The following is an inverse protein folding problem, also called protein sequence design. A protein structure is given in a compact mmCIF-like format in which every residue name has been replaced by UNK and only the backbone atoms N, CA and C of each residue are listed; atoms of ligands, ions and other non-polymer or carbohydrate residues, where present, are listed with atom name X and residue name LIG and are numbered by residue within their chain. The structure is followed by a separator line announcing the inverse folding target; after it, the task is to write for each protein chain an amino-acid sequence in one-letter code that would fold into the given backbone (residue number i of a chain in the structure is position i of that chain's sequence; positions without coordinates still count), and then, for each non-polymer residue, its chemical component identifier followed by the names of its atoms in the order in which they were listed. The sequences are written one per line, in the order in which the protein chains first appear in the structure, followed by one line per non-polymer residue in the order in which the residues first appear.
data_IF_499085023357
#
_entry.id   IF_499085023357
#
_cell.length_a   1.000
_cell.length_b   1.000
_cell.length_c   1.000
_cell.angle_alpha   90.00
_cell.angle_beta   90.00
_cell.angle_gamma   90.00
#
_symmetry.space_group_name_H-M   'P 1'
#
loop_
_entity.id
_entity.type
_entity.pdbx_description
1 polymer ?
#
# COMPACT_ATOMS: atom_id res chain seq x y z
N UNK A 1 9.68 2.99 46.38
CA UNK A 1 10.61 3.64 45.62
C UNK A 1 11.41 2.65 44.77
N UNK A 2 10.16 2.46 43.40
CA UNK A 2 10.99 3.98 42.68
C UNK A 2 11.49 3.38 40.88
N UNK A 3 10.91 2.01 40.85
CA UNK A 3 11.01 1.85 39.70
C UNK A 3 11.88 2.92 38.34
N UNK A 4 13.20 3.52 37.96
CA UNK A 4 14.32 4.24 37.56
C UNK A 4 13.61 4.64 36.36
N UNK A 5 12.31 4.92 36.27
CA UNK A 5 11.92 5.31 34.93
C UNK A 5 12.43 6.76 34.79
N UNK A 6 13.14 7.10 34.10
CA UNK A 6 13.84 8.60 33.38
C UNK A 6 12.32 9.16 32.33
N UNK A 7 11.30 10.01 33.20
CA UNK A 7 10.79 10.86 32.27
C UNK A 7 11.36 12.07 31.56
N UNK A 8 11.38 12.00 30.48
CA UNK A 8 12.09 12.98 29.78
C UNK A 8 10.67 14.32 29.64
N UNK A 9 10.99 15.25 30.05
CA UNK A 9 10.34 16.50 29.76
C UNK A 9 11.08 17.11 28.42
N UNK A 10 10.04 17.72 26.99
CA UNK A 10 10.45 18.36 26.61
C UNK A 10 9.33 19.97 26.70
N UNK A 11 10.50 20.93 27.08
CA UNK A 11 9.56 21.96 27.10
C UNK A 11 9.91 23.43 25.81
N UNK A 12 9.11 23.72 25.07
CA UNK A 12 9.04 24.83 24.46
C UNK A 12 8.37 25.90 24.78
N UNK A 13 8.99 27.70 23.94
CA UNK A 13 8.12 28.37 23.74
C UNK A 13 8.09 29.21 22.72
N UNK A 14 6.53 29.46 22.06
CA UNK A 14 6.49 29.79 21.12
C UNK A 14 5.64 31.49 21.44
N UNK A 15 6.16 32.37 19.89
CA UNK A 15 6.02 33.78 20.70
C UNK A 15 5.22 33.72 18.57
N UNK A 16 4.12 34.10 18.69
CA UNK A 16 3.10 34.76 18.18
C UNK A 16 3.74 35.75 17.56
N UNK A 17 3.67 36.45 16.47
CA UNK A 17 4.02 37.51 15.98
C UNK A 17 2.96 38.51 15.64
N UNK A 18 1.77 37.86 15.48
CA UNK A 18 0.29 38.77 14.88
C UNK A 18 -0.52 38.74 16.48
N UNK A 19 -0.68 39.95 16.32
CA UNK A 19 -2.32 40.29 17.19
C UNK A 19 -3.36 39.71 16.43
N UNK A 20 -4.42 38.60 17.36
CA UNK A 20 -5.48 38.33 16.42
C UNK A 20 -5.63 36.93 15.63
N UNK A 21 -4.61 36.39 16.27
CA UNK A 21 -3.66 35.57 14.55
C UNK A 21 -4.71 33.72 15.42
N UNK A 22 -5.13 32.71 14.82
CA UNK A 22 -5.23 31.85 15.38
C UNK A 22 -4.27 30.72 14.75
N UNK A 23 -3.50 30.04 15.87
CA UNK A 23 -2.11 29.05 15.19
C UNK A 23 -2.31 27.77 15.62
N UNK A 24 -2.26 26.59 15.03
CA UNK A 24 -2.36 25.47 15.16
C UNK A 24 -0.92 24.81 15.64
N UNK A 25 -0.91 23.87 16.44
CA UNK A 25 0.73 23.44 16.74
C UNK A 25 0.26 21.88 16.47
N UNK A 26 1.40 21.21 15.52
CA UNK A 26 0.97 19.98 15.53
C UNK A 26 2.75 19.24 15.58
N UNK A 27 2.65 17.80 16.07
CA UNK A 27 4.14 17.48 16.32
C UNK A 27 4.70 16.65 14.81
N UNK A 28 4.05 16.71 14.02
CA UNK A 28 4.58 16.73 12.35
C UNK A 28 2.84 17.36 11.62
N UNK A 29 3.27 17.67 10.29
CA UNK A 29 2.31 18.44 9.43
C UNK A 29 1.25 17.25 9.27
N UNK A 30 -0.02 17.35 9.27
CA UNK A 30 -1.05 16.90 9.51
C UNK A 30 -1.47 16.11 8.38
N UNK A 31 -1.56 15.08 7.68
CA UNK A 31 -2.28 14.43 7.45
C UNK A 31 -4.28 14.20 7.57
N UNK A 32 -4.94 14.54 7.47
CA UNK A 32 -6.48 13.82 7.73
C UNK A 32 -6.65 13.53 7.09
N UNK A 33 -7.78 12.16 7.39
CA UNK A 33 -8.45 10.99 6.68
C UNK A 33 -9.24 12.01 6.03
N UNK A 34 -9.98 13.35 6.22
CA UNK A 34 -10.76 14.10 4.99
C UNK A 34 -9.73 14.16 4.01
N UNK A 35 -8.90 14.68 4.07
CA UNK A 35 -7.78 14.82 3.04
C UNK A 35 -7.67 13.77 2.31
N UNK A 36 -7.67 12.41 2.56
CA UNK A 36 -7.37 11.57 2.11
C UNK A 36 -8.47 11.23 1.09
N UNK A 37 -10.03 11.50 1.90
CA UNK A 37 -10.95 11.30 0.48
C UNK A 37 -10.80 12.20 -0.22
N UNK A 38 -10.67 13.53 -0.13
CA UNK A 38 -10.16 14.54 -1.12
C UNK A 38 -9.44 14.09 -1.93
N UNK A 39 -8.40 13.40 -1.62
CA UNK A 39 -7.17 13.57 -2.66
C UNK A 39 -7.73 11.86 -3.76
N UNK A 40 -8.49 11.08 -2.70
CA UNK A 40 -8.96 10.31 -3.80
C UNK A 40 -10.28 10.41 -4.91
N UNK A 41 -10.85 11.46 -4.41
CA UNK A 41 -11.45 12.02 -5.48
C UNK A 41 -11.24 12.60 -6.52
N UNK A 42 -10.07 13.83 -6.20
CA UNK A 42 -8.72 13.94 -7.00
C UNK A 42 -8.62 13.35 -8.16
N UNK A 43 -7.95 12.05 -7.64
CA UNK A 43 -6.92 11.50 -8.39
C UNK A 43 -8.02 10.28 -9.37
N UNK A 44 -9.40 10.01 -8.76
CA UNK A 44 -10.56 9.70 -9.94
C UNK A 44 -10.81 10.30 -10.55
N UNK A 45 -10.81 11.81 -10.61
CA UNK A 45 -10.93 12.96 -11.61
C UNK A 45 -9.83 13.00 -12.29
N UNK A 46 -8.84 12.78 -12.16
CA UNK A 46 -7.60 12.75 -13.21
C UNK A 46 -7.14 12.07 -13.82
N UNK A 47 -7.70 10.37 -13.16
CA UNK A 47 -7.63 9.36 -13.76
C UNK A 47 -9.11 8.98 -15.05
N UNK A 48 -9.58 9.99 -14.96
CA UNK A 48 -10.76 10.12 -16.24
C UNK A 48 -10.82 10.76 -17.34
N UNK A 49 -10.13 11.95 -16.92
CA UNK A 49 -9.95 13.27 -17.71
C UNK A 49 -9.35 12.32 -19.15
N UNK A 50 -9.85 12.96 -20.23
CA UNK A 50 -10.04 12.96 -21.59
C UNK A 50 -8.59 13.94 -22.30
N UNK A 51 -7.70 14.03 -21.40
CA UNK A 51 -6.42 14.97 -21.52
C UNK A 51 -5.32 13.20 -21.62
N UNK A 52 -5.77 12.38 -20.75
CA UNK A 52 -4.75 11.34 -20.98
C UNK A 52 -4.93 10.49 -22.44
N UNK A 53 -4.64 10.98 -23.49
CA UNK A 53 -5.74 9.99 -25.19
C UNK A 53 -4.35 8.87 -25.27
N UNK A 54 -3.25 8.89 -24.76
CA UNK A 54 -2.22 7.93 -24.57
C UNK A 54 -2.21 6.89 -23.91
N UNK A 55 -2.87 7.31 -22.40
CA UNK A 55 -2.58 5.74 -21.59
C UNK A 55 -4.11 5.96 -20.67
N UNK A 56 -5.10 4.80 -20.84
CA UNK A 56 -6.10 4.25 -21.04
C UNK A 56 -6.04 3.83 -19.67
N UNK A 57 -5.64 4.46 -18.31
CA UNK A 57 -5.68 4.32 -17.32
C UNK A 57 -6.64 3.60 -16.33
N UNK A 58 -6.82 2.40 -15.49
CA UNK A 58 -7.82 2.15 -14.84
C UNK A 58 -7.12 2.36 -13.48
N UNK A 59 -8.44 3.27 -12.60
CA UNK A 59 -8.23 2.86 -11.61
C UNK A 59 -9.22 3.00 -11.04
N UNK A 60 -9.60 2.56 -10.29
CA UNK A 60 -10.54 1.61 -9.12
C UNK A 60 -10.59 2.16 -7.27
N UNK A 61 -11.38 2.39 -6.76
CA UNK A 61 -11.35 2.44 -5.32
C UNK A 61 -12.57 1.28 -5.33
N UNK A 62 -12.35 0.65 -3.79
CA UNK A 62 -13.18 -0.35 -3.12
C UNK A 62 -13.04 0.05 -1.84
N UNK A 63 -13.84 -0.08 -1.14
CA UNK A 63 -13.73 -0.22 -0.02
C UNK A 63 -13.34 -1.39 0.66
N UNK A 64 -12.81 -1.63 1.07
CA UNK A 64 -11.28 -3.02 2.19
C UNK A 64 -12.51 -3.55 2.89
N UNK A 65 -12.93 -2.64 4.16
CA UNK A 65 -13.50 -3.05 4.88
C UNK A 65 -13.75 -1.78 6.13
N UNK A 66 -14.48 -1.36 7.33
CA UNK A 66 -14.68 -0.64 7.89
C UNK A 66 -13.91 -0.58 9.04
N UNK A 67 -13.56 0.51 9.77
CA UNK A 67 -13.11 0.17 11.35
C UNK A 67 -14.09 0.42 12.23
N UNK A 68 -13.16 0.76 13.76
CA UNK A 68 -14.01 0.10 14.79
C UNK A 68 -15.22 1.36 14.48
N UNK A 69 -14.52 2.72 14.61
CA UNK A 69 -15.58 3.68 14.51
C UNK A 69 -16.10 4.22 13.02
N UNK A 70 -16.35 2.92 11.99
CA UNK A 70 -17.52 2.80 10.83
C UNK A 70 -16.41 3.28 9.80
N UNK A 71 -15.26 4.08 9.86
CA UNK A 71 -14.61 4.41 9.16
C UNK A 71 -14.22 3.71 8.06
N UNK A 72 -14.70 3.73 6.28
CA UNK A 72 -14.53 2.72 5.03
C UNK A 72 -12.92 2.76 5.24
N UNK A 73 -12.58 1.99 4.80
CA UNK A 73 -10.82 1.94 4.57
C UNK A 73 -10.70 1.25 3.08
N UNK A 74 -10.01 2.07 2.32
CA UNK A 74 -10.02 2.58 1.11
C UNK A 74 -9.04 1.82 0.64
N UNK A 75 -8.94 0.23 -0.73
CA UNK A 75 -8.34 -0.01 -2.08
C UNK A 75 -8.41 0.35 -2.59
N UNK A 76 -7.31 1.25 -3.05
CA UNK A 76 -7.42 1.43 -4.36
C UNK A 76 -5.87 0.92 -5.51
N UNK A 77 -7.03 0.65 -6.38
CA UNK A 77 -6.36 0.18 -7.75
C UNK A 77 -5.70 0.90 -8.79
N UNK A 78 -4.32 0.49 -9.43
CA UNK A 78 -4.03 1.43 -10.65
C UNK A 78 -3.19 0.65 -11.49
N UNK A 79 -3.86 0.73 -12.93
CA UNK A 79 -2.92 -0.33 -13.61
C UNK A 79 -3.55 0.45 -15.01
N UNK A 80 -3.36 -0.15 -16.11
CA UNK A 80 -3.60 0.33 -17.76
C UNK A 80 -4.29 -0.33 -17.83
N UNK A 81 -5.73 -0.21 -18.55
CA UNK A 81 -6.51 -0.64 -19.11
C UNK A 81 -5.81 -1.60 -20.18
N UNK A 82 -6.41 -2.96 -20.96
CA UNK A 82 -5.63 -3.72 -21.92
C UNK A 82 -6.84 -3.11 -23.13
N UNK A 83 -6.13 -2.81 -23.95
CA UNK A 83 -6.61 -1.80 -24.93
C UNK A 83 -7.49 -3.17 -26.12
N UNK A 84 -8.06 -2.91 -26.51
CA UNK A 84 -9.24 -3.69 -27.50
C UNK A 84 -8.88 -4.39 -28.13
N UNK A 85 -7.88 -3.90 -29.05
CA UNK A 85 -6.94 -4.18 -30.21
C UNK A 85 -6.19 -5.81 -29.83
N UNK A 86 -5.87 -5.81 -28.33
CA UNK A 86 -5.37 -6.69 -28.41
C UNK A 86 -5.84 -8.22 -28.29
N UNK A 87 -7.48 -7.71 -27.45
CA UNK A 87 -8.03 -8.87 -28.00
C UNK A 87 -8.51 -9.03 -29.43
N UNK A 88 -8.20 -8.29 -30.43
CA UNK A 88 -8.75 -8.77 -31.57
C UNK A 88 -7.45 -9.68 -31.99
N UNK A 89 -6.24 -9.18 -31.78
CA UNK A 89 -4.92 -10.20 -32.54
C UNK A 89 -5.26 -11.89 -32.18
N UNK A 90 -5.50 -12.02 -30.89
CA UNK A 90 -5.61 -13.12 -30.39
C UNK A 90 -7.03 -13.68 -31.08
N UNK A 91 -7.96 -13.44 -31.24
CA UNK A 91 -8.88 -14.06 -31.60
C UNK A 91 -8.82 -14.75 -33.06
N UNK A 92 -7.25 -14.49 -33.84
CA UNK A 92 -7.21 -15.22 -35.24
C UNK A 92 -6.91 -16.58 -34.99
N UNK A 93 -7.07 -17.50 -34.04
CA UNK A 93 -6.66 -18.28 -33.81
C UNK A 93 -8.17 -19.49 -34.18
N UNK A 94 -7.87 -20.54 -34.78
CA UNK A 94 -8.93 -21.04 -35.12
C UNK A 94 -10.08 -21.45 -34.08
N UNK A 95 -11.56 -21.39 -34.40
CA UNK A 95 -12.08 -21.14 -32.96
C UNK A 95 -12.58 -22.97 -32.68
N UNK A 96 -12.52 -23.10 -31.47
CA UNK A 96 -12.79 -24.17 -31.02
C UNK A 96 -14.63 -24.09 -30.44
N UNK A 97 -14.70 -25.19 -30.96
CA UNK A 97 -16.48 -25.78 -31.14
C UNK A 97 -16.81 -25.54 -29.69
N UNK A 98 -17.49 -24.69 -29.27
CA UNK A 98 -18.39 -24.87 -28.19
C UNK A 98 -19.95 -24.80 -28.26
N UNK A 99 -20.10 -25.98 -27.25
CA UNK A 99 -21.93 -26.24 -27.46
C UNK A 99 -22.86 -25.01 -26.89
N UNK A 100 -23.76 -24.54 -27.02
CA UNK A 100 -24.41 -24.05 -26.58
C UNK A 100 -25.55 -24.06 -25.58
N UNK A 101 -25.85 -23.61 -24.24
CA UNK A 101 -27.13 -23.77 -23.78
C UNK A 101 -27.48 -22.32 -23.31
N UNK A 102 -28.58 -21.73 -23.73
CA UNK A 102 -28.70 -20.49 -23.71
C UNK A 102 -30.15 -19.93 -22.17
N UNK A 103 -29.55 -18.89 -21.57
CA UNK A 103 -30.89 -18.43 -21.53
C UNK A 103 -30.93 -16.86 -21.38
N UNK A 104 -32.32 -16.09 -21.07
CA UNK A 104 -32.45 -14.82 -21.88
C UNK A 104 -32.28 -13.42 -20.70
N UNK A 105 -31.99 -12.48 -21.15
CA UNK A 105 -32.04 -10.61 -21.53
C UNK A 105 -32.96 -10.53 -19.94
N UNK A 106 -32.34 -9.83 -20.12
CA UNK A 106 -32.95 -8.03 -18.99
C UNK A 106 -32.16 -7.51 -18.18
N UNK A 107 -31.61 -6.85 -18.16
CA UNK A 107 -31.00 -5.26 -17.57
C UNK A 107 -30.31 -4.40 -18.23
N UNK A 108 -30.13 -3.40 -18.28
CA UNK A 108 -29.55 -2.52 -18.88
C UNK A 108 -28.23 -2.01 -18.75
N UNK A 109 -27.09 -1.96 -19.42
CA UNK A 109 -25.36 -2.02 -19.68
C UNK A 109 -25.48 -1.19 -18.63
N UNK A 110 -24.72 -1.96 -17.94
CA UNK A 110 -23.39 -1.06 -17.20
C UNK A 110 -22.53 -2.20 -17.79
N UNK A 111 -21.13 -1.49 -18.64
CA UNK A 111 -20.50 -2.28 -19.32
C UNK A 111 -19.88 -2.94 -18.48
N UNK A 112 -19.81 -5.10 -18.32
CA UNK A 112 -19.34 -5.92 -17.78
C UNK A 112 -18.49 -6.17 -18.35
N UNK A 113 -17.29 -6.24 -18.28
CA UNK A 113 -15.53 -6.81 -18.95
C UNK A 113 -15.78 -8.05 -19.42
N UNK A 114 -15.88 -8.37 -20.86
CA UNK A 114 -16.07 -9.46 -20.94
C UNK A 114 -14.82 -10.41 -20.39
N UNK A 115 -14.76 -11.62 -20.21
CA UNK A 115 -14.09 -13.19 -19.11
C UNK A 115 -12.55 -12.86 -19.52
N UNK A 116 -12.17 -12.35 -20.82
CA UNK A 116 -11.09 -12.58 -21.29
C UNK A 116 -10.20 -10.46 -21.13
N UNK A 117 -11.14 -10.01 -20.75
CA UNK A 117 -10.12 -8.62 -20.36
C UNK A 117 -9.89 -9.14 -18.73
N UNK A 118 -10.84 -9.61 -18.10
CA UNK A 118 -10.61 -9.82 -16.39
C UNK A 118 -9.12 -10.76 -16.51
N UNK A 119 -8.98 -11.82 -17.46
CA UNK A 119 -8.21 -13.11 -17.77
C UNK A 119 -6.66 -12.35 -17.96
N UNK A 120 -6.50 -11.02 -18.59
CA UNK A 120 -5.10 -10.40 -19.01
C UNK A 120 -4.69 -9.31 -17.61
N UNK A 121 -5.75 -9.04 -17.13
CA UNK A 121 -5.41 -8.81 -15.70
C UNK A 121 -4.75 -9.36 -14.23
N UNK A 122 -5.28 -10.32 -14.77
CA UNK A 122 -5.44 -11.77 -13.58
C UNK A 122 -3.59 -11.97 -14.09
N UNK A 123 -3.01 -11.85 -15.06
CA UNK A 123 -1.46 -12.63 -15.41
C UNK A 123 -0.56 -11.05 -14.92
N UNK A 124 -0.39 -9.90 -14.81
CA UNK A 124 -0.15 -9.04 -14.53
C UNK A 124 0.62 -9.42 -13.26
N UNK A 125 1.84 -8.75 -12.59
CA UNK A 125 2.44 -9.42 -11.61
C UNK A 125 1.87 -8.11 -10.56
N UNK A 126 1.48 -7.70 -9.12
CA UNK A 126 0.67 -7.07 -8.37
C UNK A 126 1.98 -6.25 -7.65
N UNK A 127 1.90 -4.65 -7.20
CA UNK A 127 2.47 -4.42 -6.37
C UNK A 127 1.39 -3.87 -4.91
N UNK A 128 1.83 -4.07 -4.19
CA UNK A 128 1.02 -4.00 -2.57
C UNK A 128 1.45 -2.71 -1.90
N UNK A 129 1.22 -2.08 -1.44
CA UNK A 129 1.46 -0.79 -0.89
C UNK A 129 0.21 -0.40 0.42
N UNK A 130 1.05 -0.66 1.45
CA UNK A 130 0.03 -0.25 2.67
C UNK A 130 0.68 1.19 3.23
N UNK A 131 0.51 1.78 3.81
CA UNK A 131 0.57 3.36 4.75
C UNK A 131 -0.22 3.48 6.19
N UNK A 132 0.36 4.29 6.90
CA UNK A 132 -0.37 5.12 7.83
C UNK A 132 -0.97 3.72 8.98
N UNK A 133 -0.38 2.81 9.36
CA UNK A 133 -0.94 1.70 10.65
C UNK A 133 -0.52 2.42 11.99
N UNK A 134 0.16 3.13 12.20
CA UNK A 134 0.49 3.70 13.08
C UNK A 134 -0.13 4.97 12.48
N UNK A 135 -0.86 6.16 13.37
CA UNK A 135 -1.86 7.43 13.52
C UNK A 135 -0.90 8.84 13.52
N UNK A 136 0.37 8.64 14.06
CA UNK A 136 0.94 9.70 14.53
C UNK A 136 1.91 10.13 13.16
N UNK A 137 2.61 9.20 12.80
CA UNK A 137 3.75 9.13 11.33
C UNK A 137 3.00 9.95 9.95
N UNK A 138 2.44 11.17 10.29
CA UNK A 138 1.66 11.69 8.92
C UNK A 138 3.01 11.95 7.39
N UNK A 139 3.77 11.87 8.01
CA UNK A 139 4.94 11.42 6.55
C UNK A 139 4.74 10.37 5.45
N UNK A 140 3.94 9.09 5.93
CA UNK A 140 3.90 8.26 5.63
C UNK A 140 2.58 8.32 4.73
N UNK A 141 1.63 9.24 5.13
CA UNK A 141 0.44 9.34 3.85
C UNK A 141 0.75 10.31 3.31
N UNK A 142 2.20 11.63 3.26
CA UNK A 142 2.38 12.65 2.13
C UNK A 142 3.06 11.57 1.23
N UNK A 143 4.22 10.77 1.58
CA UNK A 143 4.87 10.01 0.98
C UNK A 143 4.01 9.01 -0.03
N UNK A 144 3.04 8.45 0.54
CA UNK A 144 1.98 7.30 -0.38
C UNK A 144 1.02 8.59 -1.55
N UNK A 145 0.49 9.44 -1.03
CA UNK A 145 0.12 10.63 -1.90
C UNK A 145 0.99 10.91 -2.99
N UNK A 146 2.21 11.33 -2.64
CA UNK A 146 3.44 11.44 -3.58
C UNK A 146 3.62 10.49 -4.70
N UNK A 147 3.38 9.14 -4.37
CA UNK A 147 3.35 7.90 -4.92
C UNK A 147 2.37 7.59 -6.39
N UNK A 148 1.11 7.83 -5.70
CA UNK A 148 -0.22 7.76 -6.53
C UNK A 148 0.11 9.54 -7.35
N UNK A 149 0.27 10.30 -6.90
CA UNK A 149 -0.08 11.56 -8.06
C UNK A 149 1.43 11.28 -9.37
N UNK A 150 2.50 10.53 -8.95
CA UNK A 150 3.58 9.84 -9.78
C UNK A 150 2.71 8.98 -11.15
N UNK A 151 2.37 7.87 -9.66
CA UNK A 151 1.81 6.94 -10.33
C UNK A 151 0.37 7.28 -11.75
N UNK A 152 0.00 8.62 -11.25
CA UNK A 152 -1.18 9.00 -12.09
C UNK A 152 -0.82 10.28 -13.10
N UNK A 153 0.56 10.16 -13.37
CA UNK A 153 0.98 11.22 -14.40
C UNK A 153 1.36 10.89 -15.53
N UNK A 154 1.72 11.51 -16.22
CA UNK A 154 1.86 11.17 -17.98
C UNK A 154 3.26 10.72 -18.02
N UNK A 155 4.54 10.74 -17.02
CA UNK A 155 5.81 10.68 -17.40
C UNK A 155 5.64 8.99 -18.25
N UNK A 156 6.53 8.72 -19.22
CA UNK A 156 6.65 7.94 -19.81
C UNK A 156 6.91 6.62 -19.27
N UNK A 157 7.71 6.86 -18.12
CA UNK A 157 8.06 5.60 -17.50
C UNK A 157 7.26 5.32 -16.09
N UNK A 158 6.43 5.77 -15.69
CA UNK A 158 5.09 5.68 -14.98
C UNK A 158 3.77 4.90 -15.74
N UNK A 159 3.84 5.60 -17.27
CA UNK A 159 2.77 4.48 -18.72
C UNK A 159 3.16 3.43 -18.12
N UNK A 160 4.46 3.26 -18.57
CA UNK A 160 5.43 1.77 -18.68
C UNK A 160 5.05 0.92 -17.66
N UNK A 161 5.37 1.76 -16.44
CA UNK A 161 5.22 0.82 -15.25
C UNK A 161 3.53 0.74 -14.99
N UNK A 162 2.46 1.37 -15.52
CA UNK A 162 0.79 1.02 -15.16
C UNK A 162 0.85 0.06 -15.83
N UNK A 163 1.20 -0.18 -17.42
CA UNK A 163 1.14 -1.25 -18.09
C UNK A 163 1.47 -2.23 -17.83
N UNK A 164 2.98 -2.97 -16.92
CA UNK A 164 3.33 -3.86 -16.26
C UNK A 164 2.95 -4.39 -15.21
N UNK A 165 2.07 -3.51 -14.35
CA UNK A 165 1.85 -3.59 -12.81
C UNK A 165 0.33 -3.53 -12.38
N UNK A 166 0.06 -4.13 -11.76
CA UNK A 166 -1.03 -3.97 -10.68
C UNK A 166 -0.38 -3.50 -9.49
N UNK A 167 -0.94 -1.78 -9.41
CA UNK A 167 -1.08 -1.30 -7.87
C UNK A 167 -2.06 -1.42 -6.91
N UNK A 168 -1.91 -2.19 -5.99
CA UNK A 168 -2.86 -2.52 -4.69
C UNK A 168 -2.60 -1.57 -3.71
N UNK A 169 -3.11 -0.35 -3.13
CA UNK A 169 -2.75 0.42 -2.24
C UNK A 169 -3.88 1.06 -1.14
N UNK A 170 -3.39 0.52 0.15
CA UNK A 170 -4.38 0.83 1.19
C UNK A 170 -3.45 2.02 1.86
N UNK A 171 -4.06 3.18 1.59
CA UNK A 171 -2.88 4.85 1.64
C UNK A 171 -3.35 4.79 2.93
N UNK A 172 -4.41 4.45 4.07
CA UNK A 172 -4.30 4.47 5.83
C UNK A 172 -4.62 3.50 6.20
N UNK A 173 -4.45 2.15 6.83
CA UNK A 173 -4.60 1.52 7.88
C UNK A 173 -5.30 1.94 8.92
N UNK A 174 -5.21 3.03 10.13
CA UNK A 174 -5.60 3.27 11.24
C UNK A 174 -6.51 4.38 11.01
N UNK A 175 -7.37 4.91 10.01
CA UNK A 175 -8.22 6.29 10.34
C UNK A 175 -8.99 6.62 11.31
N UNK A 176 -9.32 5.65 12.22
CA UNK A 176 -9.78 6.08 13.45
C UNK A 176 -8.61 6.29 14.22
N UNK A 177 -7.19 6.09 14.71
CA UNK A 177 -6.27 6.93 15.38
C UNK A 177 -6.24 7.98 14.60
N UNK A 178 -6.19 8.23 13.02
CA UNK A 178 -6.15 9.78 12.68
C UNK A 178 -6.77 10.87 13.50
N UNK A 179 -8.32 9.90 13.20
CA UNK A 179 -9.60 11.07 13.10
C UNK A 179 -9.42 11.67 15.10
N UNK A 180 -9.03 10.41 15.73
CA UNK A 180 -8.72 10.82 17.42
C UNK A 180 -7.25 11.71 18.06
N UNK A 181 -6.58 11.86 16.81
CA UNK A 181 -5.26 11.93 17.08
C UNK A 181 -4.26 11.17 18.12
N UNK A 182 -4.87 9.59 17.93
CA UNK A 182 -3.55 8.95 18.46
C UNK A 182 -2.40 9.09 17.76
N UNK A 183 -1.28 8.57 18.60
CA UNK A 183 -0.16 8.28 17.80
C UNK A 183 0.24 7.09 16.88
N UNK A 184 -0.22 5.95 17.89
CA UNK A 184 0.10 4.70 17.87
C UNK A 184 -0.73 3.50 17.53
N UNK A 185 -1.74 3.40 18.49
CA UNK A 185 -2.55 2.64 18.17
C UNK A 185 -3.98 2.73 17.88
N UNK A 186 -4.56 2.07 17.27
CA UNK A 186 -5.67 1.68 17.35
C UNK A 186 -7.02 1.87 18.22
N UNK A 187 -8.63 2.12 18.08
CA UNK A 187 -9.71 2.34 18.72
C UNK A 187 -9.99 0.98 19.74
N UNK A 188 -8.90 -0.04 19.69
CA UNK A 188 -8.55 -1.13 20.51
C UNK A 188 -8.03 -1.06 21.80
N UNK A 189 -7.06 0.17 21.42
CA UNK A 189 -5.97 0.36 21.97
C UNK A 189 -4.28 -0.83 21.78
N UNK A 190 -4.34 -1.41 20.53
CA UNK A 190 -3.59 -2.43 20.10
C UNK A 190 -2.58 -1.28 18.90
N UNK A 191 -1.51 -1.78 18.66
CA UNK A 191 -0.59 -1.54 17.72
C UNK A 191 -1.10 -2.04 16.79
N UNK A 192 -1.11 -2.59 15.57
CA UNK A 192 -1.58 -2.68 14.46
C UNK A 192 -0.88 -3.36 13.47
N UNK A 193 0.29 -2.64 13.98
CA UNK A 193 1.35 -3.43 13.36
C UNK A 193 2.15 -5.14 13.57
N UNK A 194 1.54 -4.81 14.92
CA UNK A 194 2.05 -5.95 16.01
C UNK A 194 0.78 -7.42 15.56
N UNK A 195 -0.15 -7.19 14.86
CA UNK A 195 -1.36 -8.03 14.95
C UNK A 195 -1.25 -8.97 13.89
N UNK A 196 -1.10 -8.37 12.93
CA UNK A 196 -0.46 -9.58 11.62
C UNK A 196 -0.80 -10.49 11.40
N UNK A 197 -0.43 -11.47 12.40
CA UNK A 197 0.08 -12.81 12.74
C UNK A 197 -1.49 -13.50 12.92
N UNK A 198 -2.49 -13.09 14.12
CA UNK A 198 -3.61 -13.25 14.41
C UNK A 198 -4.18 -12.03 14.86
N UNK A 199 -4.67 -11.22 13.61
CA UNK A 199 -5.80 -10.54 13.60
C UNK A 199 -7.19 -10.85 13.67
N UNK A 200 -7.79 -9.90 14.54
CA UNK A 200 -9.81 -10.00 14.94
C UNK A 200 -10.40 -9.26 14.22
N UNK A 201 -11.11 -9.43 13.67
CA UNK A 201 -12.12 -9.13 11.95
C UNK A 201 -13.01 -8.06 13.05
N UNK A 202 -13.00 -7.99 14.37
CA UNK A 202 -14.10 -7.19 15.06
C UNK A 202 -13.02 -6.08 15.56
N UNK A 203 -11.43 -6.21 16.30
CA UNK A 203 -11.12 -5.45 17.23
C UNK A 203 -9.71 -4.79 16.42
N UNK A 204 -9.22 -5.67 14.71
CA UNK A 204 -8.26 -5.28 13.61
C UNK A 204 -8.95 -5.22 12.42
N UNK A 205 -9.96 -4.95 12.19
CA UNK A 205 -10.44 -5.14 10.77
C UNK A 205 -9.81 -4.76 9.57
N UNK A 206 -8.94 -3.71 9.84
CA UNK A 206 -8.03 -2.67 8.44
C UNK A 206 -6.96 -4.02 8.60
N UNK A 207 -6.23 -4.85 9.57
CA UNK A 207 -4.65 -5.41 9.24
C UNK A 207 -5.79 -7.24 8.64
N UNK A 208 -7.12 -7.26 9.65
CA UNK A 208 -7.17 -8.96 9.15
C UNK A 208 -7.80 -8.59 7.56
N UNK A 209 -8.87 -7.51 7.30
CA UNK A 209 -8.95 -7.83 5.36
C UNK A 209 -7.75 -7.26 4.73
N UNK A 210 -7.19 -6.51 5.42
CA UNK A 210 -5.80 -6.60 4.25
C UNK A 210 -5.11 -7.99 4.47
N UNK A 211 -5.00 -8.54 4.96
CA UNK A 211 -4.39 -9.76 4.73
C UNK A 211 -5.31 -11.34 4.77
N UNK A 212 -6.30 -10.76 4.66
CA UNK A 212 -7.54 -11.59 3.70
C UNK A 212 -7.46 -11.92 2.03
N UNK A 213 -7.07 -10.09 1.76
CA UNK A 213 -7.18 -10.04 0.39
C UNK A 213 -5.70 -10.52 -0.38
N UNK A 214 -4.57 -10.25 0.42
CA UNK A 214 -3.63 -10.70 0.21
C UNK A 214 -3.57 -13.14 -0.04
N UNK A 215 -4.19 -12.95 1.18
CA UNK A 215 -4.56 -14.69 1.27
C UNK A 215 -5.33 -14.74 0.11
N UNK A 216 -6.08 -14.28 -0.10
CA UNK A 216 -6.72 -14.65 -1.47
C UNK A 216 -6.32 -14.52 -2.92
N UNK A 217 -5.28 -13.50 -2.67
CA UNK A 217 -4.88 -13.65 -3.67
C UNK A 217 -3.61 -14.50 -4.58
N UNK A 218 -3.37 -15.23 -3.40
CA UNK A 218 -2.08 -15.63 -2.88
C UNK A 218 -3.25 -17.09 -3.60
N UNK A 219 -3.99 -17.85 -2.94
CA UNK A 219 -4.65 -18.30 -3.00
C UNK A 219 -5.39 -18.74 -4.68
N UNK A 220 -5.44 -17.52 -5.24
CA UNK A 220 -5.11 -17.73 -6.33
C UNK A 220 -3.98 -17.60 -7.66
N UNK A 221 -2.91 -18.38 -6.82
CA UNK A 221 -1.21 -18.42 -7.38
C UNK A 221 -1.09 -16.97 -8.16
N UNK A 222 -1.40 -15.59 -6.76
CA UNK A 222 -0.88 -14.87 -7.79
C UNK A 222 -0.36 -13.83 -5.65
N UNK A 223 1.27 -14.23 -5.69
CA UNK A 223 1.90 -13.63 -4.73
C UNK A 223 2.66 -12.36 -5.29
N UNK A 224 2.27 -11.23 -4.40
CA UNK A 224 2.62 -9.46 -4.38
C UNK A 224 4.29 -9.89 -4.97
N UNK A 225 4.44 -9.08 -6.12
CA UNK A 225 5.99 -9.15 -6.44
C UNK A 225 6.74 -8.09 -5.27
N UNK A 226 5.78 -6.96 -4.67
CA UNK A 226 6.65 -6.34 -3.35
C UNK A 226 5.20 -5.96 -2.78
N UNK A 227 5.89 -6.39 -1.67
CA UNK A 227 5.10 -5.80 -0.59
C UNK A 227 5.67 -4.46 0.34
N UNK A 228 5.29 -3.54 0.13
CA UNK A 228 5.44 -2.11 0.76
C UNK A 228 4.56 -1.68 2.02
N UNK A 229 4.82 -1.58 3.21
CA UNK A 229 4.49 -0.53 4.54
C UNK A 229 5.13 0.75 4.71
N UNK A 230 4.72 2.03 4.55
CA UNK A 230 5.37 3.03 4.52
C UNK A 230 5.14 3.63 6.06
N UNK A 231 5.80 3.89 6.84
CA UNK A 231 6.15 4.20 8.03
C UNK A 231 6.74 5.32 8.55
N UNK A 232 6.80 5.91 9.56
CA UNK A 232 7.73 7.12 9.83
C UNK A 232 8.86 6.72 11.35
N UNK A 233 9.93 7.08 11.50
CA UNK A 233 11.10 6.90 12.37
C UNK A 233 10.92 8.00 13.28
N UNK A 234 10.54 8.02 14.85
CA UNK A 234 10.44 9.29 15.53
C UNK A 234 12.47 9.46 16.11
N UNK A 235 13.40 8.63 15.94
CA UNK A 235 14.51 8.74 15.99
C UNK A 235 15.38 9.36 15.01
N UNK A 236 15.68 8.61 13.79
CA UNK A 236 16.57 8.28 13.04
C UNK A 236 16.21 9.00 11.69
N UNK A 237 17.24 9.92 11.31
CA UNK A 237 17.05 10.98 10.15
C UNK A 237 16.97 10.25 8.75
N UNK A 238 17.03 10.70 7.49
CA UNK A 238 16.62 10.40 6.48
C UNK A 238 15.65 9.05 6.48
N UNK A 239 15.20 8.73 4.94
CA UNK A 239 14.75 7.51 4.64
C UNK A 239 15.83 6.42 4.49
N UNK A 240 14.99 4.99 4.89
CA UNK A 240 15.52 3.93 4.78
C UNK A 240 14.51 2.66 4.81
N UNK A 241 14.88 1.75 4.84
CA UNK A 241 13.86 0.76 5.12
C UNK A 241 14.54 -0.58 5.87
N UNK A 242 13.49 -0.97 6.71
CA UNK A 242 13.35 -2.41 6.91
C UNK A 242 12.87 -3.54 6.17
N UNK A 243 13.85 -4.50 5.71
CA UNK A 243 13.62 -5.52 5.11
C UNK A 243 13.22 -6.91 5.54
N UNK A 244 13.06 -8.01 5.15
CA UNK A 244 12.69 -9.47 5.85
C UNK A 244 13.69 -10.61 5.58
N UNK A 245 15.01 -9.90 5.89
CA UNK A 245 15.68 -11.64 6.14
C UNK A 245 15.26 -12.42 6.85
N UNK A 246 15.16 -13.85 6.13
CA UNK A 246 15.10 -15.19 7.13
C UNK A 246 16.30 -15.23 8.21
N UNK A 247 16.85 -14.92 7.65
CA UNK A 247 18.77 -15.06 8.35
C UNK A 247 18.68 -14.50 9.56
N UNK A 248 18.38 -12.90 9.42
CA UNK A 248 18.79 -11.89 10.21
C UNK A 248 17.08 -12.30 11.26
N UNK A 249 16.20 -13.00 10.94
CA UNK A 249 14.77 -13.05 11.72
C UNK A 249 15.17 -12.89 13.46
N UNK A 250 14.76 -12.16 14.03
CA UNK A 250 14.12 -12.44 15.42
C UNK A 250 13.52 -13.82 15.72
N UNK A 251 12.83 -14.87 14.93
CA UNK A 251 12.05 -15.48 15.27
C UNK A 251 12.98 -16.56 14.38
N UNK A 252 13.02 -17.54 15.29
CA UNK A 252 14.58 -19.10 14.96
C UNK A 252 13.56 -19.58 13.81
N UNK A 253 12.45 -19.65 13.89
CA UNK A 253 11.46 -21.08 12.74
C UNK A 253 11.46 -19.71 11.19
N UNK A 254 11.80 -19.04 11.17
CA UNK A 254 11.88 -18.10 9.97
C UNK A 254 13.03 -18.88 8.97
N UNK A 255 14.68 -18.88 9.56
CA UNK A 255 15.27 -19.24 9.58
C UNK A 255 15.93 -20.48 8.65
N UNK A 256 14.80 -21.64 8.90
CA UNK A 256 14.41 -22.69 8.14
C UNK A 256 13.79 -23.09 7.44
N UNK A 257 12.57 -21.96 7.07
CA UNK A 257 11.76 -22.11 6.67
C UNK A 257 12.04 -22.05 5.05
N UNK A 258 11.40 -22.62 4.07
CA UNK A 258 11.78 -23.03 2.67
C UNK A 258 11.38 -21.99 2.27
N UNK A 259 9.95 -21.22 2.51
CA UNK A 259 8.91 -20.41 1.61
C UNK A 259 9.32 -18.99 2.02
N UNK A 260 10.14 -18.84 3.05
CA UNK A 260 10.73 -17.26 3.40
C UNK A 260 12.35 -17.29 2.63
N UNK A 261 13.25 -18.98 2.72
CA UNK A 261 14.51 -18.40 2.13
C UNK A 261 14.33 -18.03 0.42
N UNK A 262 12.81 -18.49 -0.01
CA UNK A 262 12.76 -17.86 -1.59
C UNK A 262 13.72 -18.69 -2.59
N UNK A 263 14.95 -19.90 -2.27
CA UNK A 263 15.59 -20.57 -3.09
C UNK A 263 15.67 -22.31 -2.47
N UNK A 264 16.05 -22.65 -3.09
CA UNK A 264 16.63 -24.19 -2.66
C UNK A 264 17.69 -24.23 -2.07
N UNK A 265 17.79 -24.62 -0.60
CA UNK A 265 19.43 -24.94 0.09
C UNK A 265 19.36 -23.82 1.33
N UNK A 266 20.62 -23.75 1.98
CA UNK A 266 20.94 -22.95 3.42
C UNK A 266 20.82 -21.29 3.05
N UNK A 267 20.74 -21.59 1.70
CA UNK A 267 21.14 -19.60 1.57
C UNK A 267 20.27 -19.10 1.30
N UNK A 268 19.73 -17.26 1.28
CA UNK A 268 18.44 -16.67 1.15
C UNK A 268 18.42 -16.31 -0.05
N UNK A 269 17.22 -15.92 -0.47
CA UNK A 269 17.04 -15.01 -1.61
C UNK A 269 17.65 -13.68 -1.28
N UNK A 270 18.51 -12.87 -1.98
CA UNK A 270 18.69 -11.28 -1.70
C UNK A 270 18.10 -10.29 -2.33
N UNK A 271 16.99 -10.72 -3.53
CA UNK A 271 16.22 -10.03 -4.18
C UNK A 271 15.74 -8.54 -3.19
N UNK A 272 15.25 -9.17 -2.01
CA UNK A 272 14.57 -7.74 -0.79
C UNK A 272 15.59 -6.95 -0.57
N UNK A 273 16.44 -6.48 -1.08
CA UNK A 273 17.61 -5.79 -0.93
C UNK A 273 18.12 -4.78 -1.76
N UNK A 274 17.51 -5.65 -3.47
CA UNK A 274 17.66 -4.43 -5.02
C UNK A 274 17.16 -2.88 -4.50
N UNK A 275 15.87 -2.82 -4.06
CA UNK A 275 15.73 -1.96 -3.57
C UNK A 275 16.23 -0.56 -2.99
N UNK A 276 16.78 -0.97 -1.80
CA UNK A 276 17.39 -0.50 -0.90
C UNK A 276 18.91 -0.08 -1.72
N UNK A 277 19.35 -0.76 -2.50
CA UNK A 277 20.33 -0.33 -3.58
C UNK A 277 20.16 0.38 -5.00
N UNK A 278 19.07 0.35 -5.48
CA UNK A 278 18.70 1.42 -6.11
C UNK A 278 18.10 2.38 -5.73
N UNK A 279 17.83 2.64 -4.24
CA UNK A 279 17.42 3.84 -3.75
C UNK A 279 18.33 4.91 -3.26
N UNK A 280 19.43 4.47 -2.88
CA UNK A 280 20.75 4.77 -2.50
C UNK A 280 21.23 5.64 -3.64
N UNK A 281 21.17 4.87 -5.19
CA UNK A 281 21.28 5.26 -6.38
C UNK A 281 20.81 7.07 -6.48
N UNK A 282 19.61 6.63 -6.42
CA UNK A 282 18.53 7.35 -7.02
C UNK A 282 18.01 8.75 -6.32
N UNK A 283 18.01 8.54 -4.82
CA UNK A 283 17.08 9.18 -3.83
C UNK A 283 18.61 9.53 -3.08
N UNK A 284 18.85 10.45 -3.57
CA UNK A 284 20.23 11.87 -2.38
C UNK A 284 19.62 11.40 -0.84
N UNK A 285 18.34 11.64 -0.36
CA UNK A 285 18.02 11.57 0.84
C UNK A 285 17.90 9.90 1.45
N UNK A 286 17.91 9.31 1.07
CA UNK A 286 18.20 8.17 1.43
C UNK A 286 19.38 7.33 2.08
N UNK A 287 19.31 6.20 2.44
CA UNK A 287 20.34 5.94 3.82
C UNK A 287 20.56 4.38 3.78
N UNK A 288 21.29 3.61 3.00
CA UNK A 288 21.22 2.51 2.79
C UNK A 288 21.87 1.79 4.39
N UNK A 289 22.79 2.41 4.63
CA UNK A 289 23.70 2.12 6.09
C UNK A 289 23.08 2.08 7.12
N UNK A 290 21.68 2.70 6.81
CA UNK A 290 20.39 2.95 8.15
C UNK A 290 19.47 1.50 7.96
N UNK A 291 19.69 1.13 6.67
CA UNK A 291 18.50 -0.29 6.68
C UNK A 291 19.12 -1.44 7.15
N UNK A 292 18.22 -1.79 7.72
CA UNK A 292 17.83 -3.20 8.28
C UNK A 292 17.25 -4.29 8.11
N UNK A 293 17.29 -5.77 8.25
CA UNK A 293 16.96 -6.77 7.32
C UNK A 293 16.28 -8.04 8.83
N UNK A 294 16.78 -7.80 9.86
CA UNK A 294 15.84 -8.85 10.84
C UNK A 294 14.67 -8.19 11.48
N UNK A 295 14.10 -7.53 11.62
CA UNK A 295 12.91 -7.06 12.21
C UNK A 295 11.58 -5.99 11.49
N UNK A 296 11.13 -6.70 10.21
CA UNK A 296 10.85 -6.37 9.77
C UNK A 296 9.29 -7.51 8.94
N UNK A 297 8.04 -8.04 9.52
CA UNK A 297 7.12 -9.28 9.18
C UNK A 297 6.46 -8.72 7.62
N UNK A 298 6.99 -7.19 6.97
CA UNK A 298 6.96 -6.94 5.71
C UNK A 298 7.86 -5.88 5.50
N UNK A 299 8.41 -5.84 4.12
CA UNK A 299 9.67 -4.70 3.58
C UNK A 299 8.74 -2.93 4.03
N UNK A 300 9.31 -2.28 4.62
CA UNK A 300 8.74 -1.46 5.30
C UNK A 300 10.07 -0.28 4.98
N UNK A 301 9.45 0.79 4.19
CA UNK A 301 9.84 2.22 3.95
C UNK A 301 9.54 2.85 5.03
N UNK A 302 11.07 3.74 5.67
CA UNK A 302 10.52 4.53 7.08
C UNK A 302 11.20 5.78 6.80
#
# INVERSE_FOLDING_TARGET
VGDGNTYFTATFSIRFPHLGDVCYLAYHYPYSYTRLLTDITRWRQLSNSTANISDDTYFQVQTLTRTILDNPVPVITITQRIASQEIRNEQTGPPEKDKSYGRPDGAAGVPTPTSHSYESFVQRPYIFLTARVHSGESNSSWVIQGVIDRLLSNDPDMVRLRGMFVFKIVPMLNPDGVICGNHRCSMAGKDLNRRWINPSPDLHPTIYHSKKLLQLLYACGRQPYVFIDFHGHSRMKNIFLYGCSPLESWRSPDTYNPAYLGCPGPLENRAYRHLAEVLEQVAPTFSKKSCMYGFAIAFTIV
#
